data_IF_867686627032
#
_entry.id   IF_867686627032
#
_cell.length_a   1.000
_cell.length_b   1.000
_cell.length_c   1.000
_cell.angle_alpha   90.00
_cell.angle_beta   90.00
_cell.angle_gamma   90.00
#
_symmetry.space_group_name_H-M   'P 1'
#
loop_
_entity.id
_entity.type
_entity.pdbx_description
1 polymer ?
#
# COMPACT_ATOMS: atom_id res chain seq x y z
N UNK A 1 17.76 -12.05 20.51
CA UNK A 1 16.87 -12.94 21.24
C UNK A 1 15.74 -12.24 21.72
N UNK A 2 15.73 -11.14 22.70
CA UNK A 2 14.24 -10.50 23.80
C UNK A 2 13.88 -9.12 22.61
N UNK A 3 14.63 -9.01 21.72
CA UNK A 3 13.99 -7.92 20.98
C UNK A 3 13.13 -8.31 19.94
N UNK A 4 13.60 -9.56 19.35
CA UNK A 4 12.40 -10.42 18.24
C UNK A 4 11.18 -11.55 19.23
N UNK A 5 10.95 -11.33 20.71
CA UNK A 5 10.00 -11.87 21.34
C UNK A 5 9.35 -10.55 21.50
N UNK A 6 10.05 -9.14 21.73
CA UNK A 6 8.80 -8.15 21.87
C UNK A 6 8.34 -7.74 21.15
N UNK A 7 8.66 -7.91 19.27
CA UNK A 7 8.16 -7.37 18.23
C UNK A 7 7.09 -8.42 17.86
N UNK A 8 7.31 -9.69 18.13
CA UNK A 8 6.91 -11.12 18.11
C UNK A 8 5.54 -11.35 18.96
N UNK A 9 4.86 -9.83 19.40
CA UNK A 9 3.67 -9.75 20.62
C UNK A 9 3.01 -9.43 19.39
N UNK A 10 2.85 -8.66 18.20
CA UNK A 10 2.19 -8.38 17.09
C UNK A 10 1.86 -9.68 16.39
N UNK A 11 1.15 -10.42 16.35
CA UNK A 11 0.64 -11.60 15.58
C UNK A 11 0.57 -10.99 13.92
N UNK A 12 1.12 -11.06 13.20
CA UNK A 12 1.09 -11.45 11.90
C UNK A 12 2.24 -12.24 11.11
N UNK A 13 1.53 -12.76 9.90
CA UNK A 13 1.96 -13.77 9.35
C UNK A 13 3.26 -13.43 8.53
N UNK A 14 3.70 -12.40 8.52
CA UNK A 14 4.53 -11.41 7.60
C UNK A 14 6.14 -11.21 8.16
N UNK A 15 6.55 -10.22 7.63
CA UNK A 15 7.86 -10.37 8.61
C UNK A 15 7.88 -9.80 9.66
N UNK A 16 8.54 -9.85 11.57
CA UNK A 16 8.28 -9.24 12.37
C UNK A 16 8.43 -7.51 12.26
N UNK A 17 9.01 -6.88 12.08
CA UNK A 17 9.23 -5.48 11.81
C UNK A 17 8.13 -4.73 10.52
N UNK A 18 6.99 -5.64 10.34
CA UNK A 18 5.89 -5.02 9.40
C UNK A 18 4.78 -4.69 10.43
N UNK A 19 4.67 -3.45 10.56
CA UNK A 19 3.46 -2.65 11.49
C UNK A 19 2.29 -2.82 10.46
N UNK A 20 0.81 -3.75 11.14
CA UNK A 20 -0.22 -3.80 10.72
C UNK A 20 -0.87 -2.92 11.81
N UNK A 21 -1.94 -2.06 11.84
CA UNK A 21 -2.71 -1.42 12.62
C UNK A 21 -4.20 -1.26 11.68
N UNK A 22 -5.18 -2.03 12.63
CA UNK A 22 -6.44 -2.06 12.25
C UNK A 22 -6.93 -3.96 11.61
N UNK A 23 -7.58 -3.83 10.55
CA UNK A 23 -7.89 -5.18 10.66
C UNK A 23 -7.56 -4.80 8.25
N UNK A 24 -6.67 -4.70 7.73
CA UNK A 24 -6.66 -4.77 6.48
C UNK A 24 -6.72 -6.08 6.01
N UNK A 25 -8.01 -6.42 4.75
CA UNK A 25 -7.92 -7.57 4.24
C UNK A 25 -6.72 -7.84 3.17
N UNK A 26 -6.24 -8.79 3.32
CA UNK A 26 -4.79 -9.16 2.37
C UNK A 26 -5.17 -10.46 1.94
N UNK A 27 -4.59 -10.72 0.45
CA UNK A 27 -5.50 -11.70 0.21
C UNK A 27 -4.30 -12.70 0.28
N UNK A 28 -4.04 -13.99 -0.35
CA UNK A 28 -3.08 -15.10 -0.38
C UNK A 28 -2.06 -14.96 -1.22
N UNK A 29 -0.66 -15.59 -0.59
CA UNK A 29 0.41 -15.16 -1.48
C UNK A 29 0.87 -13.98 -1.59
N UNK A 30 0.74 -12.97 -0.73
CA UNK A 30 0.57 -11.82 -1.07
C UNK A 30 1.98 -11.67 0.19
N UNK A 31 3.12 -10.66 -0.40
CA UNK A 31 4.43 -10.85 0.48
C UNK A 31 4.31 -9.52 0.93
N UNK A 32 4.85 -8.81 2.36
CA UNK A 32 5.20 -7.65 2.83
C UNK A 32 6.57 -7.68 3.53
N UNK A 33 7.55 -6.62 2.84
CA UNK A 33 8.42 -6.50 3.42
C UNK A 33 8.72 -5.86 4.82
N UNK A 34 9.56 -5.75 5.43
CA UNK A 34 10.33 -5.78 6.43
C UNK A 34 10.25 -3.92 6.61
N UNK A 35 9.73 -3.44 7.53
CA UNK A 35 9.83 -1.99 7.85
C UNK A 35 8.49 -0.97 6.91
N UNK A 36 7.86 -1.80 6.33
CA UNK A 36 6.22 -1.20 5.89
C UNK A 36 5.61 -1.63 7.03
N UNK A 37 4.67 -0.66 7.01
CA UNK A 37 3.34 0.30 7.74
C UNK A 37 2.27 -0.33 6.72
N UNK A 38 0.97 -0.78 7.37
CA UNK A 38 -0.23 -1.38 6.65
C UNK A 38 -1.17 -0.35 7.94
N UNK A 39 -1.50 0.63 7.88
CA UNK A 39 -2.45 1.72 8.50
C UNK A 39 -4.07 1.51 8.23
N UNK A 40 -5.04 0.64 8.62
CA UNK A 40 -6.41 0.25 8.11
C UNK A 40 -7.37 1.49 9.52
N UNK A 41 -6.44 1.47 10.46
CA UNK A 41 -7.62 2.44 11.49
C UNK A 41 -8.45 3.02 11.09
N UNK A 42 -9.55 2.26 11.69
CA UNK A 42 -11.24 2.94 10.86
C UNK A 42 -11.14 3.36 9.75
N UNK A 43 -10.47 2.35 8.63
CA UNK A 43 -11.15 2.13 7.67
C UNK A 43 -10.44 1.19 7.01
N UNK A 44 -10.76 0.88 5.57
CA UNK A 44 -10.17 0.15 5.10
C UNK A 44 -9.31 0.12 4.00
N UNK A 45 -8.38 -1.13 4.24
CA UNK A 45 -7.26 -1.96 3.55
C UNK A 45 -7.69 -2.57 2.39
N UNK A 46 -7.83 -2.90 1.66
CA UNK A 46 -7.82 -4.02 0.68
C UNK A 46 -6.39 -4.58 -0.69
N UNK A 47 -5.89 -5.17 0.23
CA UNK A 47 -4.63 -6.00 -0.96
C UNK A 47 -5.41 -7.26 -1.38
N UNK A 48 -5.09 -7.23 -2.76
CA UNK A 48 -4.98 -8.45 -3.52
C UNK A 48 -4.24 -9.97 -3.23
N UNK A 49 -4.33 -10.77 -4.15
CA UNK A 49 -3.85 -12.14 -4.20
C UNK A 49 -2.48 -11.56 -4.91
N UNK A 50 -1.33 -12.53 -4.79
CA UNK A 50 -0.24 -12.80 -5.18
C UNK A 50 0.85 -11.19 -5.84
N UNK A 51 0.39 -10.40 -4.82
CA UNK A 51 0.90 -9.14 -4.62
C UNK A 51 2.35 -9.37 -3.95
N UNK A 52 3.13 -8.01 -4.18
CA UNK A 52 4.50 -8.31 -3.42
C UNK A 52 4.86 -6.67 -2.95
N UNK A 53 4.79 -6.55 -1.71
CA UNK A 53 5.30 -5.32 -1.19
C UNK A 53 6.43 -5.16 -0.52
N UNK A 54 7.01 -4.43 -1.24
CA UNK A 54 8.86 -4.41 -0.89
C UNK A 54 8.82 -3.50 0.29
N UNK A 55 10.43 -3.44 0.73
CA UNK A 55 10.28 -3.11 2.26
C UNK A 55 10.28 -1.51 2.16
N UNK A 56 9.95 -0.87 3.76
CA UNK A 56 9.91 0.72 3.63
C UNK A 56 8.55 0.67 3.05
N UNK A 57 7.57 0.67 3.00
CA UNK A 57 5.98 0.65 2.03
C UNK A 57 5.20 1.03 3.07
N UNK A 58 4.87 2.47 2.74
CA UNK A 58 3.50 3.12 3.98
C UNK A 58 1.97 3.20 3.18
N UNK A 59 1.20 2.30 3.47
CA UNK A 59 0.06 1.88 2.84
C UNK A 59 -0.67 2.13 4.31
N UNK A 60 -1.33 4.12 3.89
CA UNK A 60 -2.11 4.99 5.23
C UNK A 60 -3.22 5.04 4.08
N UNK A 61 -4.49 4.92 5.31
CA UNK A 61 -5.54 5.47 5.41
C UNK A 61 -5.94 6.91 5.81
N UNK A 62 -4.97 7.46 6.56
CA UNK A 62 -5.30 8.24 7.58
C UNK A 62 -4.46 9.34 6.76
N UNK A 63 -5.39 10.81 6.94
CA UNK A 63 -4.79 11.97 6.56
C UNK A 63 -5.31 12.86 7.73
N UNK A 64 -3.97 13.91 8.24
CA UNK A 64 -4.55 14.69 9.16
C UNK A 64 -3.43 16.13 8.77
N UNK A 65 -3.27 16.04 7.53
CA UNK A 65 -2.93 17.84 7.19
C UNK A 65 -3.94 18.80 7.35
N UNK A 66 -4.70 18.70 7.02
CA UNK A 66 -6.09 19.80 7.23
C UNK A 66 -6.12 20.00 8.89
N UNK A 67 -6.43 18.98 9.66
CA UNK A 67 -6.74 19.20 11.15
C UNK A 67 -5.32 20.18 11.45
N UNK A 68 -4.11 19.05 11.36
CA UNK A 68 -2.90 19.93 11.92
C UNK A 68 -2.79 21.52 11.57
N UNK A 69 -2.62 22.01 10.59
CA UNK A 69 -2.78 23.31 10.46
C UNK A 69 -4.58 24.29 10.58
N UNK A 70 -5.49 23.24 11.38
CA UNK A 70 -6.30 24.00 11.67
C UNK A 70 -7.85 23.81 10.67
N UNK A 71 -7.69 23.99 9.64
CA UNK A 71 -8.44 23.75 8.46
C UNK A 71 -9.66 23.41 8.46
N UNK A 72 -9.36 21.79 9.77
CA UNK A 72 -10.34 20.91 9.57
C UNK A 72 -10.45 20.72 10.90
N UNK A 73 -11.68 19.79 11.54
CA UNK A 73 -11.48 19.13 13.00
C UNK A 73 -11.11 18.12 13.27
N UNK A 74 -11.64 17.33 12.08
CA UNK A 74 -11.65 15.54 11.75
C UNK A 74 -10.43 14.73 10.88
N UNK A 75 -9.49 13.96 10.98
CA UNK A 75 -8.78 13.54 10.18
C UNK A 75 -9.18 13.01 9.30
N UNK A 76 -8.78 12.69 8.09
CA UNK A 76 -9.60 12.60 6.96
C UNK A 76 -9.18 10.88 6.79
N UNK A 77 -10.18 10.35 6.45
CA UNK A 77 -10.05 8.57 6.09
C UNK A 77 -10.51 8.19 4.78
N UNK A 78 -9.71 8.08 4.13
CA UNK A 78 -10.30 7.00 2.90
C UNK A 78 -9.68 5.66 2.18
N UNK A 79 -10.42 5.02 1.71
CA UNK A 79 -10.20 3.31 2.08
C UNK A 79 -8.93 3.65 0.88
N UNK A 80 -8.51 2.44 0.48
CA UNK A 80 -7.13 2.09 0.07
C UNK A 80 -7.79 0.31 -1.31
N UNK A 81 -7.17 0.35 -2.22
CA UNK A 81 -7.68 -0.59 -2.84
C UNK A 81 -6.50 -0.71 -3.49
N UNK A 82 -6.41 -2.36 -3.45
CA UNK A 82 -4.88 -3.04 -4.27
C UNK A 82 -5.34 -4.23 -5.00
N UNK A 83 -5.15 -4.17 -6.17
CA UNK A 83 -5.93 -5.03 -6.88
C UNK A 83 -4.70 -6.76 -6.80
N UNK A 84 -5.10 -7.79 -7.85
CA UNK A 84 -3.93 -8.74 -7.44
C UNK A 84 -2.65 -8.63 -8.81
N UNK A 85 -1.48 -9.40 -7.94
CA UNK A 85 -0.97 -9.25 -9.08
C UNK A 85 -0.11 -8.11 -8.88
N UNK A 86 -0.14 -7.28 -7.87
CA UNK A 86 0.95 -6.13 -7.86
C UNK A 86 1.86 -5.77 -7.28
N UNK A 87 2.72 -5.66 -7.68
CA UNK A 87 4.28 -4.85 -7.37
C UNK A 87 4.07 -3.81 -6.92
N UNK A 88 4.59 -3.16 -5.72
CA UNK A 88 5.00 -1.97 -4.67
C UNK A 88 5.95 -2.13 -4.68
N UNK A 89 7.11 -1.21 -5.34
CA UNK A 89 8.35 -0.75 -5.00
C UNK A 89 9.27 -0.16 -3.56
N UNK A 90 10.29 -0.33 -3.24
CA UNK A 90 10.02 -0.16 -1.79
C UNK A 90 10.45 1.51 -1.79
N UNK A 91 9.60 1.87 -0.42
CA UNK A 91 9.91 3.17 -0.38
C UNK A 91 8.65 4.19 -0.92
N UNK A 92 7.34 3.48 -1.26
CA UNK A 92 6.71 4.05 -2.35
C UNK A 92 5.40 4.52 -0.65
N UNK A 93 4.46 4.95 -1.12
CA UNK A 93 3.54 6.04 -0.09
C UNK A 93 2.32 5.55 -0.81
N UNK A 94 1.46 4.72 -0.20
CA UNK A 94 -0.05 4.34 -0.92
C UNK A 94 -0.75 5.29 0.31
N UNK A 95 -1.38 6.15 -0.13
CA UNK A 95 -1.94 7.25 0.90
C UNK A 95 -3.77 6.74 0.18
N UNK A 96 -5.01 7.45 1.43
CA UNK A 96 -6.07 7.17 1.30
C UNK A 96 -6.61 7.78 -0.18
N UNK A 97 -7.49 6.93 -0.59
CA UNK A 97 -8.56 7.51 -1.70
C UNK A 97 -7.44 6.64 -2.94
N UNK A 98 -6.22 5.96 -2.82
CA UNK A 98 -5.86 5.26 -4.30
C UNK A 98 -6.77 3.90 -4.38
N UNK A 99 -6.79 4.03 -5.88
CA UNK A 99 -6.87 2.20 -6.30
C UNK A 99 -6.45 1.99 -7.35
N UNK A 100 -5.63 0.48 -6.90
CA UNK A 100 -4.45 0.00 -8.08
C UNK A 100 -5.27 -0.87 -8.77
N UNK A 101 -5.22 -1.15 -9.68
CA UNK A 101 -5.78 -2.15 -10.62
C UNK A 101 -4.97 -3.44 -10.83
N UNK A 102 -5.39 -4.27 -11.11
CA UNK A 102 -4.52 -6.11 -11.46
C UNK A 102 -3.41 -5.75 -12.29
N UNK A 103 -2.08 -6.75 -11.96
CA UNK A 103 -1.59 -6.67 -13.10
C UNK A 103 -0.31 -5.45 -13.05
N UNK A 104 -0.13 -4.85 -12.09
CA UNK A 104 0.26 -3.33 -11.76
C UNK A 104 1.57 -2.92 -11.09
N UNK A 105 2.28 -2.37 -11.76
CA UNK A 105 3.60 -2.18 -11.09
C UNK A 105 3.85 -0.79 -10.81
N UNK A 106 4.20 -0.51 -8.94
CA UNK A 106 4.58 1.00 -8.31
C UNK A 106 5.82 0.80 -8.24
N UNK A 107 6.62 1.62 -9.08
CA UNK A 107 8.05 1.83 -9.18
C UNK A 107 8.21 2.21 -7.82
N UNK A 108 9.61 2.10 -7.08
CA UNK A 108 9.90 2.69 -6.03
C UNK A 108 9.97 3.66 -5.57
N UNK A 109 9.62 4.37 -4.17
CA UNK A 109 9.74 6.27 -4.34
C UNK A 109 8.38 6.67 -4.83
N UNK A 110 7.56 6.10 -5.58
CA UNK A 110 5.99 6.57 -6.00
C UNK A 110 4.97 6.45 -4.74
N UNK A 111 4.42 8.22 -4.96
CA UNK A 111 3.66 8.40 -3.82
C UNK A 111 2.21 8.42 -4.51
N UNK A 112 1.07 7.59 -4.10
CA UNK A 112 -0.48 7.64 -4.84
C UNK A 112 -0.98 8.03 -3.66
N UNK A 113 -1.47 9.06 -4.04
CA UNK A 113 -2.85 9.36 -2.95
C UNK A 113 -4.12 9.90 -3.98
N UNK A 114 -5.31 9.37 -3.69
CA UNK A 114 -6.45 9.66 -4.36
C UNK A 114 -6.80 9.68 -5.80
N UNK A 115 -6.13 8.65 -6.02
CA UNK A 115 -5.81 8.16 -7.93
C UNK A 115 -6.14 7.26 -7.88
N UNK A 116 -7.01 7.20 -9.10
CA UNK A 116 -7.06 5.39 -9.52
C UNK A 116 -6.57 5.26 -10.35
N UNK A 117 -5.59 3.95 -10.45
CA UNK A 117 -4.42 3.28 -11.61
C UNK A 117 -5.19 1.97 -12.20
N UNK A 118 -5.50 2.29 -13.35
CA UNK A 118 -5.71 1.25 -14.24
C UNK A 118 -4.87 -0.56 -14.13
N UNK A 119 -5.96 -1.42 -14.50
CA UNK A 119 -4.78 -2.86 -14.65
C UNK A 119 -3.78 -2.49 -15.47
N UNK A 120 -2.74 -3.46 -15.83
CA UNK A 120 -1.50 -3.47 -16.06
C UNK A 120 -1.21 -2.15 -16.49
N UNK A 121 -1.12 -1.33 -15.63
CA UNK A 121 0.02 0.32 -15.58
C UNK A 121 1.43 -0.32 -14.84
N UNK A 122 1.85 0.60 -15.41
CA UNK A 122 3.01 1.06 -14.77
C UNK A 122 2.98 2.38 -14.08
N UNK A 123 3.57 2.24 -12.46
CA UNK A 123 3.38 4.29 -12.14
C UNK A 123 4.75 4.45 -11.43
N UNK A 124 4.65 5.78 -11.71
CA UNK A 124 6.36 6.28 -11.47
C UNK A 124 6.10 7.33 -10.93
N UNK A 125 6.85 8.13 -9.28
CA UNK A 125 7.40 9.36 -9.09
C UNK A 125 6.85 9.48 -7.95
N UNK A 126 6.56 10.68 -7.54
CA UNK A 126 5.90 12.10 -7.37
C UNK A 126 6.19 12.97 -7.73
N UNK A 127 5.66 14.08 -8.30
CA UNK A 127 3.39 13.29 -8.62
C UNK A 127 3.87 12.05 -9.45
N UNK A 128 2.71 11.39 -8.83
CA UNK A 128 3.18 9.97 -9.75
C UNK A 128 2.76 9.81 -11.13
N UNK A 129 3.06 9.59 -12.41
CA UNK A 129 2.95 9.17 -13.85
C UNK A 129 2.45 7.96 -13.77
N UNK A 130 1.29 7.46 -14.09
CA UNK A 130 0.19 6.51 -14.96
C UNK A 130 0.78 6.22 -16.52
N UNK A 131 1.31 5.17 -16.28
CA UNK A 131 1.32 4.89 -17.92
C UNK A 131 0.48 3.18 -18.17
N UNK A 132 -0.71 3.74 -18.56
CA UNK A 132 -1.77 2.78 -18.42
C UNK A 132 -1.73 1.75 -19.67
N UNK A 133 -2.37 0.66 -19.19
CA UNK A 133 -2.30 -0.50 -20.26
C UNK A 133 -0.65 -1.01 -20.63
N UNK A 134 0.35 -0.21 -19.99
CA UNK A 134 2.08 -0.74 -20.21
C UNK A 134 2.09 -2.21 -20.17
N UNK A 135 1.87 -2.69 -19.63
CA UNK A 135 2.28 -4.60 -19.35
C UNK A 135 0.87 -5.57 -20.38
N UNK A 136 -0.16 -4.63 -20.45
CA UNK A 136 -0.94 -5.70 -21.03
C UNK A 136 -0.46 -6.50 -22.58
N UNK A 137 0.15 -5.62 -23.29
CA UNK A 137 1.20 -6.81 -24.53
C UNK A 137 2.22 -7.65 -24.06
N UNK A 138 2.92 -7.39 -23.01
CA UNK A 138 3.95 -8.46 -22.43
C UNK A 138 3.55 -9.11 -21.32
N UNK A 139 2.35 -9.61 -21.37
CA UNK A 139 2.19 -10.18 -20.16
C UNK A 139 2.14 -11.38 -21.37
N UNK A 140 3.00 -12.98 -21.69
CA UNK A 140 2.51 -13.51 -22.44
C UNK A 140 1.50 -14.41 -21.91
N UNK A 141 0.43 -15.22 -22.64
CA UNK A 141 -0.62 -16.19 -21.69
C UNK A 141 -0.40 -17.44 -21.49
#
# INVERSE_FOLDING_TARGET
KLFFKLINNRKNKYHPLVWINGNPKIGKNTYIGGFSEINAKNSQIKIGNNCDIASFVSINVADSHLRCIGLKTKIEKKPITIGNNVFVGSHCAILGGAKVGDNSVIAAGTVLRNIKVPTYSLVIGNPAKVKSGYYKKKIKK
#
